data_IF_034805721538
#
_entry.id   IF_034805721538
#
_cell.length_a   1.000
_cell.length_b   1.000
_cell.length_c   1.000
_cell.angle_alpha   90.00
_cell.angle_beta   90.00
_cell.angle_gamma   90.00
#
_symmetry.space_group_name_H-M   'P 1'
#
loop_
_entity.id
_entity.type
_entity.pdbx_description
1 polymer ?
#
# COMPACT_ATOMS: atom_id res chain seq x y z
N UNK A 1 -11.59 -14.28 3.43
CA UNK A 1 -12.08 -14.07 2.50
C UNK A 1 -12.41 -12.65 2.55
N UNK A 2 -13.63 -12.79 1.23
CA UNK A 2 -15.15 -11.55 1.06
C UNK A 2 -15.78 -12.07 0.42
N UNK A 3 -17.41 -11.57 0.87
CA UNK A 3 -18.57 -12.02 -0.56
C UNK A 3 -18.67 -10.81 -0.47
N UNK A 4 -18.39 -9.59 -0.21
CA UNK A 4 -18.57 -8.16 -0.71
C UNK A 4 -17.57 -7.83 -1.64
N UNK A 5 -17.51 -6.06 -1.94
CA UNK A 5 -16.15 -5.23 -2.76
C UNK A 5 -15.64 -5.02 -2.11
N UNK A 6 -15.55 -5.70 -0.73
CA UNK A 6 -14.11 -5.19 0.02
C UNK A 6 -13.22 -6.24 1.00
N UNK A 7 -11.80 -5.93 0.93
CA UNK A 7 -10.93 -6.89 1.71
C UNK A 7 -10.26 -6.19 2.76
N UNK A 8 -9.88 -6.89 3.87
CA UNK A 8 -9.61 -6.00 5.03
C UNK A 8 -7.87 -7.16 4.76
N UNK A 9 -6.64 -6.86 4.90
CA UNK A 9 -5.49 -7.36 5.08
C UNK A 9 -4.99 -6.99 6.13
N UNK A 10 -4.90 -8.36 7.19
CA UNK A 10 -4.02 -8.05 8.19
C UNK A 10 -2.51 -8.01 8.27
N UNK A 11 -1.61 -6.91 8.30
CA UNK A 11 -0.29 -6.88 8.18
C UNK A 11 0.75 -7.27 9.53
N UNK A 12 0.22 -7.63 10.71
CA UNK A 12 0.52 -8.29 11.79
C UNK A 12 1.64 -9.68 11.36
N UNK A 13 1.58 -10.38 10.66
CA UNK A 13 1.55 -11.65 9.94
C UNK A 13 3.49 -11.02 9.97
N UNK A 14 3.51 -9.75 9.01
CA UNK A 14 4.85 -9.25 8.38
C UNK A 14 5.14 -8.25 9.30
N UNK A 15 4.69 -7.99 10.39
CA UNK A 15 5.48 -7.22 11.37
C UNK A 15 5.62 -5.57 10.90
N UNK A 16 4.21 -5.39 10.11
CA UNK A 16 4.23 -4.11 9.41
C UNK A 16 2.29 -3.75 10.30
N UNK A 17 2.52 -2.35 10.49
CA UNK A 17 1.58 -1.44 10.86
C UNK A 17 0.70 -1.32 9.31
N UNK A 18 -0.60 -0.35 9.73
CA UNK A 18 -1.33 0.03 8.77
C UNK A 18 -0.98 1.60 8.36
N UNK A 19 0.17 1.81 9.39
CA UNK A 19 0.14 3.34 9.23
C UNK A 19 1.29 3.85 7.90
N UNK A 20 2.29 2.30 8.40
CA UNK A 20 3.44 2.52 7.72
C UNK A 20 3.47 2.00 5.94
N UNK A 21 2.12 1.08 6.23
CA UNK A 21 1.59 0.19 4.79
C UNK A 21 1.22 1.63 4.02
N UNK A 22 0.17 1.81 4.49
CA UNK A 22 -0.42 3.03 3.92
C UNK A 22 0.43 4.30 3.36
N UNK A 23 1.61 4.65 4.29
CA UNK A 23 2.21 5.82 3.50
C UNK A 23 3.36 4.74 2.35
N UNK A 24 3.67 4.21 2.24
CA UNK A 24 4.30 3.35 1.27
C UNK A 24 3.55 3.22 0.01
N UNK A 25 2.40 2.29 0.04
CA UNK A 25 1.09 3.02 -1.01
C UNK A 25 0.91 4.04 -1.51
N UNK A 26 0.51 5.16 -0.73
CA UNK A 26 0.24 6.22 -0.96
C UNK A 26 1.44 6.98 -1.87
N UNK A 27 3.05 6.69 -1.56
CA UNK A 27 3.99 6.97 -2.31
C UNK A 27 4.31 6.64 -3.61
N UNK A 28 3.89 5.68 -4.12
CA UNK A 28 3.84 4.34 -4.99
C UNK A 28 2.25 4.73 -5.67
N UNK A 29 1.59 5.81 -5.43
CA UNK A 29 -0.02 6.17 -6.44
C UNK A 29 -0.93 4.96 -6.20
N UNK A 30 -0.87 4.02 -4.98
CA UNK A 30 -1.82 3.52 -4.60
C UNK A 30 -2.33 3.97 -3.34
N UNK A 31 -4.11 4.54 -3.87
CA UNK A 31 -5.18 4.75 -3.00
C UNK A 31 -5.61 4.06 -1.92
N UNK A 32 -5.12 4.05 -0.31
CA UNK A 32 -5.38 2.58 0.42
C UNK A 32 -6.17 3.60 1.82
N UNK A 33 -6.78 2.80 2.75
CA UNK A 33 -7.17 3.42 3.83
C UNK A 33 -6.60 2.46 5.27
N UNK A 34 -6.14 2.61 5.92
CA UNK A 34 -5.42 2.09 6.84
C UNK A 34 -7.18 1.66 8.21
N UNK A 35 -6.69 0.39 8.31
CA UNK A 35 -8.25 -0.02 9.52
C UNK A 35 -7.93 -0.88 10.64
N UNK A 36 -8.59 -0.45 11.78
CA UNK A 36 -8.96 -1.28 12.71
C UNK A 36 -8.89 -2.80 12.20
N UNK A 37 -8.14 -4.01 12.98
CA UNK A 37 -8.60 -5.47 13.13
C UNK A 37 -8.74 -5.77 14.08
N UNK A 38 -9.23 -7.11 14.04
CA UNK A 38 -10.00 -8.23 15.21
C UNK A 38 -8.35 -7.84 16.41
N UNK A 39 -8.22 -7.95 17.38
CA UNK A 39 -7.12 -8.11 18.27
C UNK A 39 -6.33 -7.01 18.21
N UNK A 40 -6.37 -5.28 17.74
CA UNK A 40 -5.44 -4.40 17.77
C UNK A 40 -5.96 -4.07 19.19
N UNK A 41 -4.84 -3.71 20.02
CA UNK A 41 -5.00 -3.19 20.99
C UNK A 41 -5.82 -2.18 21.64
N UNK A 42 -5.32 -1.05 20.60
CA UNK A 42 -5.64 0.23 20.04
C UNK A 42 -5.71 1.07 18.68
N UNK A 43 -6.93 1.89 18.37
CA UNK A 43 -7.40 2.26 17.85
C UNK A 43 -6.60 3.39 17.07
N UNK A 44 -5.92 3.89 17.43
CA UNK A 44 -4.87 4.85 16.55
C UNK A 44 -3.24 4.04 16.01
N UNK A 45 -3.94 3.11 16.27
CA UNK A 45 -2.62 1.83 15.45
C UNK A 45 -3.11 0.72 15.09
N UNK A 46 -3.65 1.05 13.76
CA UNK A 46 -4.47 -0.33 12.66
C UNK A 46 -3.30 -1.01 12.37
N UNK A 47 -3.65 -2.03 12.77
CA UNK A 47 -2.34 -2.83 11.95
C UNK A 47 -3.32 -3.75 10.28
N UNK A 48 -4.24 -2.93 10.21
CA UNK A 48 -5.02 -3.41 8.53
C UNK A 48 -4.98 -2.48 7.62
N UNK A 49 -4.99 -2.69 6.22
CA UNK A 49 -5.29 -2.06 5.01
C UNK A 49 -6.54 -2.43 4.45
N UNK A 50 -7.64 -1.68 4.07
CA UNK A 50 -8.93 -1.91 3.62
C UNK A 50 -8.53 -1.59 2.54
N UNK A 51 -9.04 -2.43 1.48
CA UNK A 51 -9.03 -2.58 -0.25
C UNK A 51 -10.33 -2.75 -0.37
N UNK A 52 -10.94 -2.29 -1.74
CA UNK A 52 -11.83 -2.49 -2.63
C UNK A 52 -11.44 -2.19 -4.06
N UNK A 53 -12.56 -2.88 -4.62
CA UNK A 53 -12.62 -2.52 -6.56
C UNK A 53 -13.85 -1.82 -7.02
N UNK A 54 -14.49 -1.47 -6.19
CA UNK A 54 -15.66 -0.17 -7.26
C UNK A 54 -14.80 0.71 -8.37
N UNK A 55 -14.07 1.85 -7.39
CA UNK A 55 -13.57 2.96 -8.33
C UNK A 55 -12.86 2.26 -9.56
N UNK A 56 -12.24 0.81 -9.32
CA UNK A 56 -11.22 0.45 -10.56
C UNK A 56 -11.97 -0.53 -11.41
N UNK A 57 -13.01 -1.12 -10.77
CA UNK A 57 -13.67 -1.68 -12.14
C UNK A 57 -14.62 -0.83 -12.78
N UNK A 58 -15.02 0.49 -12.21
CA UNK A 58 -15.84 1.78 -12.87
C UNK A 58 -14.99 2.19 -14.06
N UNK A 59 -13.59 1.90 -13.83
CA UNK A 59 -12.59 2.54 -14.79
C UNK A 59 -12.33 1.49 -15.88
N UNK A 60 -13.22 0.11 -15.73
CA UNK A 60 -12.97 -1.03 -16.58
C UNK A 60 -12.22 -1.95 -15.92
N UNK A 61 -11.56 -1.88 -15.58
CA UNK A 61 -10.47 -3.07 -14.54
C UNK A 61 -11.24 -4.12 -14.33
N UNK A 62 -10.73 -5.58 -14.74
CA UNK A 62 -11.28 -6.52 -14.52
C UNK A 62 -10.21 -7.74 -14.12
N UNK A 63 -10.79 -9.28 -14.06
CA UNK A 63 -9.74 -9.93 -13.02
C UNK A 63 -8.84 -9.73 -13.17
N UNK A 64 -8.18 -10.01 -14.13
CA UNK A 64 -6.64 -10.04 -14.70
C UNK A 64 -5.93 -8.71 -14.05
N UNK A 65 -6.54 -7.84 -14.16
CA UNK A 65 -6.31 -6.41 -13.72
C UNK A 65 -6.15 -6.22 -12.38
N UNK A 66 -6.83 -6.85 -11.79
CA UNK A 66 -6.87 -7.17 -10.39
C UNK A 66 -6.00 -7.96 -9.63
N UNK A 67 -5.42 -8.61 -10.27
CA UNK A 67 -4.62 -9.85 -9.86
C UNK A 67 -2.85 -8.92 -10.17
N UNK A 68 -2.74 -7.67 -11.24
CA UNK A 68 -1.86 -7.11 -11.37
C UNK A 68 -1.72 -6.02 -10.45
N UNK A 69 -2.72 -5.55 -10.00
CA UNK A 69 -2.72 -4.64 -9.17
C UNK A 69 -2.62 -5.08 -7.48
N UNK A 70 -3.25 -6.48 -7.55
CA UNK A 70 -2.51 -7.44 -6.21
C UNK A 70 -0.70 -7.61 -6.23
N UNK A 71 -0.70 -7.64 -7.10
CA UNK A 71 0.95 -7.77 -7.67
C UNK A 71 1.94 -6.75 -7.06
N UNK A 72 1.24 -5.41 -7.80
CA UNK A 72 1.60 -4.14 -7.31
C UNK A 72 1.77 -3.58 -5.79
N UNK A 73 0.48 -3.85 -4.88
CA UNK A 73 0.55 -4.08 -3.64
C UNK A 73 1.41 -4.77 -2.48
N UNK A 74 1.33 -6.13 -3.53
CA UNK A 74 2.33 -6.91 -2.69
C UNK A 74 4.30 -6.32 -2.81
N UNK A 75 4.48 -6.13 -3.90
CA UNK A 75 5.53 -5.29 -4.32
C UNK A 75 5.74 -4.10 -2.99
N UNK A 76 4.70 -3.32 -2.68
CA UNK A 76 5.03 -1.99 -2.24
C UNK A 76 4.76 -2.86 -0.52
N UNK A 77 3.99 -3.53 -0.21
CA UNK A 77 4.25 -4.24 1.13
C UNK A 77 5.48 -4.70 1.59
N UNK A 78 6.18 -5.98 0.75
CA UNK A 78 7.68 -5.86 0.50
C UNK A 78 8.79 -4.50 1.11
N UNK A 79 8.39 -3.64 -0.02
CA UNK A 79 9.24 -2.87 0.24
C UNK A 79 8.95 -1.82 1.44
N UNK A 80 8.08 -1.91 2.27
CA UNK A 80 7.23 -1.61 3.35
C UNK A 80 7.95 -1.77 4.17
N UNK A 81 8.33 -3.51 3.98
CA UNK A 81 8.68 -4.35 5.16
C UNK A 81 10.27 -4.26 5.52
N UNK A 82 10.85 -3.92 4.27
CA UNK A 82 12.57 -3.63 4.33
C UNK A 82 12.41 -2.36 4.68
N UNK A 83 11.72 -1.25 4.40
CA UNK A 83 12.19 0.30 5.12
C UNK A 83 12.00 0.12 6.79
N UNK A 84 11.18 -0.70 6.43
CA UNK A 84 10.82 -0.98 8.45
C UNK A 84 11.71 -2.12 9.16
N UNK A 85 12.54 -2.41 8.20
CA UNK A 85 13.91 -3.36 8.65
C UNK A 85 15.17 -2.19 8.58
N UNK A 86 15.10 -1.40 7.83
CA UNK A 86 16.64 -0.50 7.90
C UNK A 86 16.39 0.74 9.22
N UNK A 87 16.51 -0.21 10.11
CA UNK A 87 16.83 1.06 11.45
C UNK A 87 17.21 0.75 12.28
N UNK A 88 19.32 0.90 12.00
CA UNK A 88 19.97 0.58 13.03
C UNK A 88 19.75 -0.65 13.77
N UNK A 89 19.97 0.16 14.83
CA UNK A 89 20.21 -0.67 16.44
C UNK A 89 18.91 -0.70 16.74
N UNK A 90 17.79 -0.12 16.76
CA UNK A 90 16.81 -0.38 17.10
C UNK A 90 15.76 -2.00 17.17
N UNK A 91 15.15 -2.27 17.22
CA UNK A 91 14.17 -3.25 16.86
C UNK A 91 12.99 -2.92 16.08
N UNK A 92 12.56 -3.72 15.06
CA UNK A 92 12.13 -3.28 14.06
C UNK A 92 10.32 -3.11 14.81
N UNK A 93 9.76 -3.64 15.98
CA UNK A 93 8.57 -3.12 16.81
C UNK A 93 8.62 -1.74 17.86
N UNK A 94 9.78 -0.75 17.50
CA UNK A 94 9.61 0.33 18.26
C UNK A 94 10.10 1.21 17.11
N UNK A 95 10.02 1.08 15.85
CA UNK A 95 10.33 2.16 14.64
C UNK A 95 8.91 2.34 14.79
N UNK A 96 9.57 3.98 15.30
CA UNK A 96 8.40 5.24 15.24
C UNK A 96 7.68 5.03 13.45
N UNK A 97 6.83 5.99 13.24
CA UNK A 97 5.80 6.54 12.12
C UNK A 97 7.50 7.27 11.32
N UNK A 98 7.41 8.50 12.39
CA UNK A 98 8.83 9.15 12.07
C UNK A 98 10.16 8.71 11.34
N UNK A 99 10.60 8.13 11.95
CA UNK A 99 11.67 7.14 12.09
C UNK A 99 11.54 6.95 10.36
N UNK A 100 10.44 5.78 10.27
CA UNK A 100 9.92 5.38 9.00
C UNK A 100 9.99 6.17 7.82
N UNK A 101 9.53 7.42 8.11
CA UNK A 101 9.48 8.37 6.92
C UNK A 101 10.97 8.53 6.63
N UNK A 102 11.51 9.11 7.65
CA UNK A 102 12.41 9.75 6.74
C UNK A 102 13.34 8.28 6.33
N UNK A 103 13.33 6.83 6.75
CA UNK A 103 13.79 6.06 5.86
C UNK A 103 13.69 6.02 4.92
N UNK A 104 12.08 5.99 4.44
CA UNK A 104 11.42 5.87 3.10
C UNK A 104 12.55 7.44 2.25
N UNK A 105 13.25 8.47 2.54
CA UNK A 105 13.90 9.24 2.19
C UNK A 105 15.05 9.01 1.78
N UNK A 106 15.83 8.06 2.02
CA UNK A 106 17.07 7.14 1.93
C UNK A 106 17.05 6.96 0.17
N UNK A 107 17.93 7.15 -0.81
CA UNK A 107 18.28 6.70 -2.30
C UNK A 107 18.06 5.91 -2.56
N UNK A 108 18.30 4.73 -1.85
CA UNK A 108 18.16 3.25 -2.47
C UNK A 108 16.39 3.21 -2.33
N UNK A 109 15.79 3.54 -1.01
CA UNK A 109 14.14 3.34 -1.30
C UNK A 109 13.48 4.49 -1.88
N UNK A 110 13.90 5.27 -2.55
CA UNK A 110 12.96 6.06 -2.62
C UNK A 110 13.35 5.89 -4.52
N UNK A 111 14.18 5.72 -4.93
CA UNK A 111 14.52 5.11 -6.51
C UNK A 111 13.56 3.28 -6.58
N UNK A 112 13.42 3.05 -5.34
CA UNK A 112 12.44 1.82 -5.35
C UNK A 112 11.23 2.03 -5.77
N UNK A 113 11.03 2.83 -4.69
CA UNK A 113 9.35 3.73 -4.93
C UNK A 113 9.27 4.44 -6.09
N UNK A 114 9.87 5.59 -6.48
CA UNK A 114 10.13 5.97 -8.13
C UNK A 114 9.45 4.89 -9.20
N UNK A 115 10.21 3.76 -9.08
CA UNK A 115 10.67 2.93 -10.39
C UNK A 115 9.02 2.41 -10.27
N UNK A 116 8.50 1.53 -8.73
CA UNK A 116 7.42 1.50 -8.62
C UNK A 116 6.18 2.42 -9.06
N UNK A 117 6.11 3.20 -8.24
CA UNK A 117 5.43 4.56 -8.98
C UNK A 117 5.18 4.41 -10.56
N UNK A 118 5.94 4.76 -11.50
CA UNK A 118 6.29 5.03 -12.87
C UNK A 118 5.77 3.46 -13.39
N UNK A 119 5.49 2.37 -13.07
CA UNK A 119 5.10 1.43 -13.35
C UNK A 119 3.42 1.02 -13.08
N UNK A 120 3.29 1.25 -12.10
CA UNK A 120 1.75 1.72 -11.53
C UNK A 120 1.10 2.77 -12.17
N UNK A 121 1.78 3.85 -12.63
CA UNK A 121 0.73 5.22 -13.16
C UNK A 121 0.82 5.01 -14.90
N UNK A 122 1.88 3.79 -15.07
CA UNK A 122 1.77 3.67 -16.81
C UNK A 122 0.62 2.56 -16.95
N UNK A 123 0.72 1.62 -15.72
CA UNK A 123 -0.34 0.41 -15.81
C UNK A 123 -1.96 1.57 -15.59
N UNK A 124 -1.68 2.53 -15.06
CA UNK A 124 -3.64 2.73 -14.59
C UNK A 124 -3.92 3.93 -15.47
N UNK A 125 -3.19 4.67 -16.49
CA UNK A 125 -3.37 5.22 -17.45
C UNK A 125 -4.21 4.87 -18.72
N UNK A 126 -4.09 3.57 -18.89
CA UNK A 126 -4.31 2.79 -19.85
C UNK A 126 -5.87 2.58 -19.97
N UNK A 127 -6.32 3.37 -18.43
CA UNK A 127 -7.62 2.84 -18.45
C UNK A 127 -8.37 4.63 -18.09
N UNK A 128 -9.91 4.68 -19.18
CA UNK A 128 -10.38 5.95 -19.00
C UNK A 128 -10.63 6.30 -17.69
N UNK A 129 -10.68 7.92 -17.52
CA UNK A 129 -11.00 8.42 -16.15
C UNK A 129 -12.86 9.05 -16.12
N UNK A 130 -13.76 8.59 -15.91
CA UNK A 130 -14.92 8.58 -15.92
C UNK A 130 -15.28 10.19 -15.34
N UNK A 131 -16.06 11.16 -16.15
CA UNK A 131 -16.00 12.22 -16.05
C UNK A 131 -15.01 13.48 -16.34
N UNK A 132 -14.24 12.87 -17.44
CA UNK A 132 -13.30 13.64 -18.18
C UNK A 132 -13.92 13.45 -19.90
N UNK A 133 -14.18 14.15 -20.77
CA UNK A 133 -13.50 13.61 -22.19
C UNK A 133 -12.60 13.49 -22.23
N UNK A 134 -12.62 12.00 -23.68
CA UNK A 134 -11.76 11.53 -23.71
C UNK A 134 -10.38 12.73 -24.52
N UNK A 135 -9.02 12.61 -24.01
CA UNK A 135 -8.16 13.53 -24.54
C UNK A 135 -7.72 12.97 -25.85
#
# INVERSE_FOLDING_TARGET
>A
GTDTHLALLDLRPLGLDGAKAEKVLEAVSIAVNKNTCPGDTSALKPSGIRFGTPALTTRGFGENDIIQVANFIDEAIKLAVEINKSHGDKKTSQVTLKDFKENMKRNEHLKAMQNLQHSIESFAEKYPMPGYDEI
#
